data_IF_071275763807
#
_entry.id   IF_071275763807
#
_cell.length_a   1.000
_cell.length_b   1.000
_cell.length_c   1.000
_cell.angle_alpha   90.00
_cell.angle_beta   90.00
_cell.angle_gamma   90.00
#
_symmetry.space_group_name_H-M   'P 1'
#
loop_
_entity.id
_entity.type
_entity.pdbx_description
1 polymer ?
#
# COMPACT_ATOMS: atom_id res chain seq x y z
N UNK A 1 -17.95 32.11 -54.58
CA UNK A 1 -17.95 32.28 -53.03
C UNK A 1 -16.25 31.74 -52.56
N UNK A 2 -15.75 32.75 -52.28
CA UNK A 2 -14.42 32.39 -51.33
C UNK A 2 -14.52 32.12 -50.04
N UNK A 3 -14.26 30.94 -49.40
CA UNK A 3 -14.50 30.86 -48.03
C UNK A 3 -12.69 31.16 -47.33
N UNK A 4 -12.71 32.12 -46.43
CA UNK A 4 -11.39 32.79 -45.64
C UNK A 4 -11.90 31.71 -44.46
N UNK A 5 -10.87 31.36 -44.10
CA UNK A 5 -10.13 30.45 -43.35
C UNK A 5 -9.88 31.34 -41.96
N UNK A 6 -10.30 31.47 -41.06
CA UNK A 6 -9.66 32.19 -39.95
C UNK A 6 -9.03 31.89 -39.41
N UNK A 7 -7.72 31.68 -39.76
CA UNK A 7 -6.17 31.56 -39.26
C UNK A 7 -5.63 32.10 -37.71
N UNK A 8 -6.56 32.88 -37.30
CA UNK A 8 -5.52 33.77 -36.42
C UNK A 8 -6.25 33.08 -34.42
N UNK A 9 -7.58 32.43 -34.64
CA UNK A 9 -7.59 32.23 -33.15
C UNK A 9 -6.87 30.54 -32.65
N UNK A 10 -6.43 29.97 -34.17
CA UNK A 10 -5.48 28.57 -33.24
C UNK A 10 -3.97 28.58 -32.82
N UNK A 11 -3.08 30.15 -33.00
CA UNK A 11 -1.94 31.20 -32.70
C UNK A 11 -1.68 30.85 -31.16
N UNK A 12 -2.59 30.47 -30.35
CA UNK A 12 -2.65 30.71 -28.74
C UNK A 12 -2.17 28.84 -28.41
N UNK A 13 -1.34 27.93 -28.88
CA UNK A 13 -0.84 27.05 -28.52
C UNK A 13 0.36 27.57 -27.45
N UNK A 14 0.03 27.04 -26.04
CA UNK A 14 1.52 26.83 -25.31
C UNK A 14 2.43 26.27 -25.77
N UNK A 15 3.73 26.88 -26.24
CA UNK A 15 4.42 25.81 -26.97
C UNK A 15 4.74 24.73 -25.81
N UNK A 16 4.99 23.88 -26.85
CA UNK A 16 5.07 22.26 -26.12
C UNK A 16 6.55 21.89 -26.60
N UNK A 17 6.88 22.36 -25.40
CA UNK A 17 8.79 21.96 -25.51
C UNK A 17 8.75 20.44 -25.74
N UNK A 18 9.55 19.83 -26.93
CA UNK A 18 9.53 18.56 -27.16
C UNK A 18 10.48 17.71 -25.16
N UNK A 19 9.83 17.18 -24.80
CA UNK A 19 10.35 16.33 -23.68
C UNK A 19 10.82 15.44 -24.30
N UNK A 20 12.06 14.61 -24.58
CA UNK A 20 12.43 13.17 -25.02
C UNK A 20 11.92 12.57 -23.45
N UNK A 21 10.67 11.60 -23.71
CA UNK A 21 10.30 10.80 -22.75
C UNK A 21 11.20 9.63 -22.28
N UNK A 22 12.01 9.44 -23.41
CA UNK A 22 13.29 8.63 -22.97
C UNK A 22 14.58 9.76 -21.95
N UNK A 23 15.06 9.00 -20.93
CA UNK A 23 16.09 9.90 -20.05
C UNK A 23 17.17 8.80 -20.41
N UNK A 24 18.61 9.09 -20.81
CA UNK A 24 19.58 8.25 -21.09
C UNK A 24 19.76 7.58 -19.39
N UNK A 25 20.19 6.49 -19.83
CA UNK A 25 20.73 5.53 -18.85
C UNK A 25 22.03 6.12 -18.91
N UNK A 26 22.76 6.99 -17.77
CA UNK A 26 24.42 6.45 -17.42
C UNK A 26 25.05 5.58 -16.04
N UNK A 27 26.03 4.86 -16.82
CA UNK A 27 26.64 4.27 -16.14
C UNK A 27 26.56 5.12 -14.78
N UNK A 28 26.69 4.38 -13.65
CA UNK A 28 26.97 5.00 -11.68
C UNK A 28 28.58 5.01 -12.62
N UNK A 29 28.96 6.55 -12.32
CA UNK A 29 30.76 6.67 -11.88
C UNK A 29 30.66 6.50 -10.59
N UNK A 30 32.33 5.79 -9.98
CA UNK A 30 32.24 6.40 -8.31
C UNK A 30 32.95 7.19 -8.07
N UNK A 31 33.61 7.61 -8.67
CA UNK A 31 33.85 9.63 -8.32
C UNK A 31 32.88 10.51 -8.09
N UNK A 32 31.91 10.24 -8.71
CA UNK A 32 30.38 11.47 -8.35
C UNK A 32 29.67 10.72 -7.43
N UNK A 33 29.60 9.57 -6.73
CA UNK A 33 28.65 9.09 -5.85
C UNK A 33 29.77 8.20 -5.26
N UNK A 34 30.68 8.40 -4.42
CA UNK A 34 31.78 7.68 -3.59
C UNK A 34 30.95 6.58 -2.30
N UNK A 35 29.83 7.32 -1.99
CA UNK A 35 29.26 6.61 -0.90
C UNK A 35 28.37 5.32 -1.03
N UNK A 36 27.96 5.30 -2.37
CA UNK A 36 26.90 4.30 -2.89
C UNK A 36 27.74 2.95 -2.97
N UNK A 37 26.50 2.19 -1.88
CA UNK A 37 27.22 0.80 -1.70
C UNK A 37 26.80 0.02 -3.46
N UNK A 38 27.46 -1.03 -4.01
CA UNK A 38 27.22 -1.41 -4.97
C UNK A 38 26.06 -2.46 -4.79
N UNK A 39 26.12 -3.15 -3.93
CA UNK A 39 25.29 -4.24 -3.57
C UNK A 39 24.45 -3.55 -2.38
N UNK A 40 23.61 -3.06 -2.35
CA UNK A 40 23.02 -2.66 -0.90
C UNK A 40 22.35 -4.11 0.05
N UNK A 41 22.77 -4.32 0.94
CA UNK A 41 22.16 -5.78 1.43
C UNK A 41 20.26 -5.31 1.76
N UNK A 42 19.82 -6.26 1.51
CA UNK A 42 18.58 -6.27 1.46
C UNK A 42 17.94 -5.68 2.84
N UNK A 43 16.11 -5.30 2.70
CA UNK A 43 15.90 -5.06 4.23
C UNK A 43 16.04 -6.18 5.28
N UNK A 44 16.17 -6.52 5.91
CA UNK A 44 15.59 -7.43 7.23
C UNK A 44 13.81 -7.58 6.49
N UNK A 45 13.75 -8.86 5.95
CA UNK A 45 11.92 -8.83 6.41
C UNK A 45 11.56 -9.32 7.71
N UNK A 46 11.59 -8.39 8.68
CA UNK A 46 10.76 -9.17 10.03
C UNK A 46 9.24 -9.70 9.34
N UNK A 47 8.80 -10.97 9.62
CA UNK A 47 7.87 -11.58 9.76
C UNK A 47 7.02 -11.12 11.17
N UNK A 48 5.61 -10.42 11.11
CA UNK A 48 5.07 -10.27 12.08
C UNK A 48 4.75 -11.33 13.04
N UNK A 49 5.48 -12.00 13.95
CA UNK A 49 4.91 -13.26 15.18
C UNK A 49 3.69 -12.85 15.23
N UNK A 50 2.87 -13.87 14.92
CA UNK A 50 1.47 -13.85 15.56
C UNK A 50 1.58 -13.29 16.87
N UNK A 51 1.25 -12.00 17.24
CA UNK A 51 1.82 -11.84 18.02
C UNK A 51 0.33 -12.05 19.28
N UNK A 52 0.84 -12.51 20.38
CA UNK A 52 -0.13 -12.75 21.73
C UNK A 52 -0.39 -11.20 21.97
N UNK A 53 -0.05 -10.23 21.23
CA UNK A 53 -0.76 -8.73 21.33
C UNK A 53 -1.65 -8.53 22.09
N UNK A 54 -1.67 -7.67 23.48
CA UNK A 54 -3.59 -7.23 23.66
C UNK A 54 -4.20 -7.26 22.93
N UNK A 55 -4.86 -7.77 22.89
CA UNK A 55 -6.73 -7.22 22.72
C UNK A 55 -6.76 -5.45 22.59
N UNK A 56 -6.64 -4.62 21.85
CA UNK A 56 -6.91 -3.45 21.71
C UNK A 56 -8.52 -3.19 21.48
N UNK A 57 -9.26 -3.70 20.94
CA UNK A 57 -11.21 -3.44 20.93
C UNK A 57 -11.56 -4.99 20.14
N UNK A 58 -12.80 -5.17 20.55
CA UNK A 58 -14.07 -5.70 19.90
C UNK A 58 -14.54 -5.11 19.40
N UNK A 59 -14.79 -5.49 17.72
CA UNK A 59 -15.70 -5.05 16.45
C UNK A 59 -16.95 -5.19 16.45
N UNK A 60 -17.35 -6.45 16.63
CA UNK A 60 -18.40 -7.04 16.31
C UNK A 60 -18.63 -8.45 16.63
N UNK A 61 -19.98 -9.21 17.28
CA UNK A 61 -20.23 -10.41 17.71
C UNK A 61 -20.91 -10.66 16.43
N UNK A 62 -20.82 -12.12 16.10
CA UNK A 62 -21.48 -12.56 15.64
C UNK A 62 -22.15 -14.35 16.25
N UNK A 63 -23.22 -15.20 15.79
CA UNK A 63 -23.37 -16.22 16.38
C UNK A 63 -23.04 -17.27 15.28
N UNK A 64 -22.80 -18.65 15.39
CA UNK A 64 -22.68 -19.35 14.07
C UNK A 64 -22.99 -21.12 14.97
N UNK A 65 -24.06 -21.52 14.06
CA UNK A 65 -23.96 -22.95 14.41
C UNK A 65 -22.88 -23.88 13.90
N UNK A 66 -21.72 -24.01 14.49
CA UNK A 66 -20.71 -25.35 14.27
C UNK A 66 -21.29 -26.65 14.86
N UNK A 67 -21.29 -28.02 14.40
CA UNK A 67 -21.93 -29.20 14.65
C UNK A 67 -22.80 -29.30 15.41
N UNK A 68 -24.04 -28.48 15.61
CA UNK A 68 -25.24 -28.86 16.18
C UNK A 68 -24.89 -27.84 17.30
N UNK A 69 -24.02 -26.94 17.43
CA UNK A 69 -23.61 -26.10 19.10
C UNK A 69 -23.94 -25.13 18.42
N UNK A 70 -24.52 -24.11 19.02
CA UNK A 70 -24.73 -22.18 18.78
C UNK A 70 -23.49 -21.81 19.44
N UNK A 71 -22.50 -21.24 19.06
CA UNK A 71 -21.00 -20.35 19.22
C UNK A 71 -21.07 -19.27 19.06
N UNK A 72 -20.74 -18.39 19.71
CA UNK A 72 -20.65 -17.16 19.87
C UNK A 72 -19.02 -16.80 19.41
N UNK A 73 -18.50 -16.30 17.95
CA UNK A 73 -17.46 -15.02 17.70
C UNK A 73 -17.51 -13.54 17.90
N UNK A 74 -15.85 -13.74 18.26
CA UNK A 74 -16.36 -11.65 18.18
C UNK A 74 -15.04 -11.57 16.65
N UNK A 75 -14.59 -10.45 16.22
CA UNK A 75 -14.23 -9.68 15.31
C UNK A 75 -13.45 -8.83 16.57
N UNK A 76 -11.80 -9.51 16.61
CA UNK A 76 -10.81 -8.90 17.63
C UNK A 76 -10.22 -8.24 16.92
N UNK A 77 -9.70 -6.93 16.94
CA UNK A 77 -8.65 -6.07 16.92
C UNK A 77 -7.27 -6.18 17.89
N UNK A 78 -6.61 -6.45 17.78
CA UNK A 78 -4.96 -6.56 18.24
C UNK A 78 -4.27 -5.10 18.29
N UNK A 79 -3.06 -4.96 19.07
CA UNK A 79 -2.90 -3.27 18.92
C UNK A 79 -1.76 -3.39 17.92
N UNK A 80 -1.23 -2.38 17.89
CA UNK A 80 -0.43 -1.94 16.53
C UNK A 80 -0.60 -2.88 15.29
N UNK A 81 -1.45 -3.40 15.15
CA UNK A 81 -2.44 -4.24 14.03
C UNK A 81 -2.91 -3.08 13.14
N UNK A 82 -3.13 -3.12 12.17
CA UNK A 82 -4.18 -2.79 10.69
C UNK A 82 -5.34 -3.58 10.89
N UNK A 83 -6.17 -2.51 10.16
CA UNK A 83 -8.04 -3.46 9.87
C UNK A 83 -7.62 -4.57 8.96
N UNK A 84 -6.85 -5.15 7.80
CA UNK A 84 -6.78 -6.18 7.19
C UNK A 84 -6.20 -7.11 8.35
N UNK A 85 -5.69 -7.17 9.21
CA UNK A 85 -5.30 -8.49 10.04
C UNK A 85 -6.39 -8.31 11.43
N UNK A 86 -7.43 -8.14 11.30
CA UNK A 86 -8.50 -8.21 12.67
C UNK A 86 -9.00 -10.40 12.48
N UNK A 87 -8.97 -10.58 13.28
CA UNK A 87 -9.03 -12.48 13.39
C UNK A 87 -10.49 -12.68 14.05
N UNK A 88 -11.53 -13.29 13.35
CA UNK A 88 -12.63 -13.81 14.30
C UNK A 88 -12.33 -14.76 15.54
N UNK A 89 -12.68 -14.68 16.58
CA UNK A 89 -12.02 -15.41 18.05
C UNK A 89 -13.24 -15.76 18.58
N UNK A 90 -13.28 -17.30 19.24
CA UNK A 90 -14.27 -17.44 19.91
C UNK A 90 -14.14 -16.84 21.27
N UNK A 91 -15.32 -17.00 21.98
CA UNK A 91 -15.30 -15.97 23.31
C UNK A 91 -14.46 -16.53 24.48
N UNK A 92 -14.30 -17.85 24.08
CA UNK A 92 -12.80 -18.73 25.02
C UNK A 92 -11.82 -18.64 24.75
N UNK A 93 -11.56 -17.78 23.40
CA UNK A 93 -9.56 -17.73 22.81
C UNK A 93 -9.14 -16.19 22.97
N UNK A 94 -10.25 -16.14 23.64
CA UNK A 94 -9.95 -14.12 23.56
C UNK A 94 -8.88 -13.88 24.94
N UNK A 95 -7.78 -13.66 24.95
CA UNK A 95 -6.85 -13.06 25.77
C UNK A 95 -7.55 -11.49 26.41
N UNK A 96 -7.54 -11.76 27.85
CA UNK A 96 -7.56 -10.57 29.10
C UNK A 96 -6.77 -9.37 28.23
#
# INVERSE_FOLDING_TARGET
MQLKLNSQEFYRKHPVFPVSLVKPYLQTEEETFPSRKKNPTPPEIVELEDSTDPVKKIIKARKIGLNGKDQRQHLVRFKKQTADTDKLLAEDAIPD
#
